data_IF_544611697749
#
_entry.id   IF_544611697749
#
_cell.length_a   1.000
_cell.length_b   1.000
_cell.length_c   1.000
_cell.angle_alpha   90.00
_cell.angle_beta   90.00
_cell.angle_gamma   90.00
#
_symmetry.space_group_name_H-M   'P 1'
#
loop_
_entity.id
_entity.type
_entity.pdbx_description
1 polymer ?
#
# COMPACT_ATOMS: atom_id res chain seq x y z
N UNK A 1 -24.38 12.17 -18.43
CA UNK A 1 -22.56 11.54 -18.43
C UNK A 1 -23.11 9.91 -18.31
N UNK A 2 -22.29 9.47 -19.38
CA UNK A 2 -21.85 8.25 -19.43
C UNK A 2 -21.45 7.05 -18.47
N UNK A 3 -21.86 6.42 -17.45
CA UNK A 3 -21.73 5.28 -16.58
C UNK A 3 -20.74 4.10 -16.93
N UNK A 4 -18.96 5.03 -17.30
CA UNK A 4 -18.50 3.79 -17.28
C UNK A 4 -18.15 2.87 -16.61
N UNK A 5 -18.82 1.53 -16.64
CA UNK A 5 -18.45 0.37 -15.81
C UNK A 5 -16.97 -0.12 -15.21
N UNK A 6 -16.48 0.87 -14.56
CA UNK A 6 -14.76 0.59 -13.89
C UNK A 6 -14.84 -0.64 -13.32
N UNK A 7 -13.84 -1.45 -14.00
CA UNK A 7 -13.98 -2.82 -12.88
C UNK A 7 -13.58 -2.64 -11.55
N UNK A 8 -14.12 -3.68 -10.72
CA UNK A 8 -13.86 -3.54 -9.20
C UNK A 8 -12.59 -3.82 -8.58
N UNK A 9 -11.91 -4.46 -9.54
CA UNK A 9 -10.23 -4.69 -9.15
C UNK A 9 -9.32 -2.79 -9.67
N UNK A 10 -10.30 -2.04 -9.86
CA UNK A 10 -9.39 -0.43 -10.56
C UNK A 10 -10.23 0.51 -9.64
N UNK A 11 -11.09 -0.10 -9.00
CA UNK A 11 -12.40 0.91 -8.15
C UNK A 11 -11.58 0.74 -6.42
N UNK A 12 -11.18 -0.32 -6.41
CA UNK A 12 -10.66 -0.92 -4.84
C UNK A 12 -8.97 -0.54 -4.45
N UNK A 13 -8.78 -0.41 -3.20
CA UNK A 13 -7.92 -0.68 -2.69
C UNK A 13 -6.87 -1.88 -3.16
N UNK A 14 -5.74 -2.07 -3.62
CA UNK A 14 -5.24 -2.95 -3.76
C UNK A 14 -4.76 -3.77 -2.67
N UNK A 15 -5.57 -4.92 -2.08
CA UNK A 15 -5.17 -5.72 -0.68
C UNK A 15 -4.82 -6.87 -0.69
N UNK A 16 -4.13 -7.52 -0.17
CA UNK A 16 -3.38 -8.91 0.06
C UNK A 16 -3.90 -9.86 1.66
N UNK A 17 -4.25 -10.82 1.97
CA UNK A 17 -5.06 -11.13 2.71
C UNK A 17 -6.06 -10.24 3.41
N UNK A 18 -6.60 -9.07 2.82
CA UNK A 18 -7.82 -8.12 3.67
C UNK A 18 -7.11 -7.34 4.04
N UNK A 19 -6.27 -7.13 4.34
CA UNK A 19 -5.02 -5.83 4.40
C UNK A 19 -4.41 -5.05 3.20
N UNK A 20 -4.49 -3.56 3.07
CA UNK A 20 -3.69 -3.18 2.00
C UNK A 20 -2.36 -3.74 1.91
N UNK A 21 -2.00 -4.13 0.51
CA UNK A 21 -0.85 -4.87 0.51
C UNK A 21 0.62 -3.79 0.50
N UNK A 22 0.63 -2.96 0.61
CA UNK A 22 1.79 -2.15 0.63
C UNK A 22 2.79 -2.59 2.01
N UNK A 23 0.99 -2.38 3.23
CA UNK A 23 1.26 -2.70 4.38
C UNK A 23 1.66 -4.09 4.93
N UNK A 24 0.53 -5.10 4.42
CA UNK A 24 0.94 -6.55 4.27
C UNK A 24 1.85 -6.92 4.25
N UNK A 25 2.96 -6.58 2.98
CA UNK A 25 4.14 -6.90 2.27
C UNK A 25 5.28 -6.77 3.94
N UNK A 26 4.96 -4.80 4.12
CA UNK A 26 5.65 -4.26 5.24
C UNK A 26 5.71 -5.10 6.64
N UNK A 27 4.82 -5.73 6.86
CA UNK A 27 4.39 -6.50 8.11
C UNK A 27 4.59 -7.54 8.37
N UNK A 28 4.81 -8.16 7.01
CA UNK A 28 5.23 -9.72 6.68
C UNK A 28 7.00 -9.40 6.68
N UNK A 29 7.48 -8.47 6.05
CA UNK A 29 9.06 -8.70 6.00
C UNK A 29 9.74 -7.83 7.60
N UNK A 30 8.88 -7.45 8.34
CA UNK A 30 9.41 -6.92 9.55
C UNK A 30 9.10 -7.95 10.38
N UNK A 31 8.12 -8.60 10.50
CA UNK A 31 7.55 -10.14 11.10
C UNK A 31 8.79 -10.88 10.58
N UNK A 32 9.12 -11.39 9.43
CA UNK A 32 10.24 -12.35 9.10
C UNK A 32 11.90 -11.99 9.85
N UNK A 33 11.96 -10.53 9.49
CA UNK A 33 13.34 -10.23 9.87
C UNK A 33 13.57 -10.09 11.91
N UNK A 34 12.44 -9.58 12.39
CA UNK A 34 12.35 -10.14 13.27
C UNK A 34 12.54 -11.42 13.97
N UNK A 35 11.80 -12.04 13.55
CA UNK A 35 11.86 -13.55 13.85
C UNK A 35 13.25 -14.16 13.52
N UNK A 36 13.67 -13.99 12.35
CA UNK A 36 15.04 -14.12 12.07
C UNK A 36 16.51 -14.14 12.81
N UNK A 37 16.39 -12.20 13.30
CA UNK A 37 17.07 -11.48 14.00
C UNK A 37 17.04 -11.82 15.71
N UNK A 38 15.73 -12.50 16.25
CA UNK A 38 15.62 -12.72 17.45
C UNK A 38 15.70 -14.63 17.99
N UNK A 39 15.98 -15.28 16.85
CA UNK A 39 15.85 -16.76 17.02
C UNK A 39 14.16 -16.96 17.71
N UNK A 40 13.40 -16.14 17.97
CA UNK A 40 12.38 -16.12 19.00
C UNK A 40 11.10 -16.22 17.86
N UNK A 41 10.35 -17.46 17.80
CA UNK A 41 9.36 -17.49 17.18
C UNK A 41 7.96 -16.72 17.45
N UNK A 42 8.01 -16.15 18.68
CA UNK A 42 6.97 -15.16 19.39
C UNK A 42 6.52 -13.61 18.23
N UNK A 43 7.67 -13.26 17.28
CA UNK A 43 7.30 -12.50 16.81
C UNK A 43 6.24 -12.87 15.59
N UNK A 44 6.60 -13.94 15.06
CA UNK A 44 5.09 -14.57 14.44
C UNK A 44 3.85 -14.32 14.69
N UNK A 45 3.97 -14.56 16.47
CA UNK A 45 2.51 -14.24 16.81
C UNK A 45 2.11 -12.72 16.74
N UNK A 46 3.36 -11.97 17.03
CA UNK A 46 2.97 -10.48 16.98
C UNK A 46 2.60 -9.81 15.60
N UNK A 47 3.26 -10.93 14.75
CA UNK A 47 2.77 -10.35 12.94
C UNK A 47 0.98 -10.73 12.60
N UNK A 48 1.00 -11.69 13.06
CA UNK A 48 -0.63 -12.23 13.19
C UNK A 48 -1.42 -11.45 13.58
N UNK A 49 -1.20 -10.89 14.60
CA UNK A 49 -2.25 -10.08 15.69
C UNK A 49 -1.96 -8.60 14.99
N UNK A 50 -0.65 -7.90 14.34
CA UNK A 50 -0.40 -7.15 13.69
C UNK A 50 -1.41 -6.75 12.07
N UNK A 51 -1.33 -7.98 11.34
CA UNK A 51 -2.04 -8.13 9.86
C UNK A 51 -3.61 -8.39 10.14
N UNK A 52 -4.00 -8.67 11.53
CA UNK A 52 -5.65 -9.09 11.52
C UNK A 52 -5.75 -7.33 11.95
N UNK A 53 -4.93 -6.90 13.00
CA UNK A 53 -5.40 -5.08 12.94
C UNK A 53 -5.51 -4.61 12.06
N UNK A 54 -4.29 -4.53 11.36
CA UNK A 54 -4.61 -4.32 9.76
C UNK A 54 -5.82 -4.55 8.79
N UNK A 55 -5.86 -5.56 9.12
CA UNK A 55 -7.08 -6.27 8.60
C UNK A 55 -8.86 -5.39 8.95
N UNK A 56 -8.15 -5.64 9.74
CA UNK A 56 -9.58 -5.41 10.61
C UNK A 56 -9.71 -3.22 10.48
N UNK A 57 -8.92 -2.83 10.31
CA UNK A 57 -8.59 -0.86 10.06
C UNK A 57 -9.32 -1.02 8.52
N UNK A 58 -8.53 -1.64 7.42
CA UNK A 58 -9.03 -1.89 6.21
C UNK A 58 -10.33 -2.02 5.83
N UNK A 59 -11.14 -2.97 7.07
CA UNK A 59 -12.69 -3.36 6.48
C UNK A 59 -13.95 -2.30 7.46
N UNK A 60 -13.06 -2.01 8.70
CA UNK A 60 -14.19 -0.97 9.13
C UNK A 60 -13.98 0.33 9.18
N UNK A 61 -13.06 0.51 8.65
CA UNK A 61 -12.56 2.62 8.74
C UNK A 61 -13.14 3.06 7.10
N UNK A 62 -13.88 3.54 6.90
CA UNK A 62 -14.32 4.44 5.54
C UNK A 62 -12.91 5.61 5.17
N UNK A 63 -12.79 5.77 6.27
CA UNK A 63 -11.35 7.24 6.03
C UNK A 63 -10.08 6.45 5.64
N UNK A 64 -9.69 5.63 6.44
CA UNK A 64 -8.37 4.33 6.03
C UNK A 64 -8.57 4.39 4.61
N UNK A 65 -9.88 3.36 4.05
CA UNK A 65 -9.86 3.08 2.92
C UNK A 65 -10.07 4.18 1.39
N UNK A 66 -9.86 5.59 1.96
CA UNK A 66 -10.42 6.96 0.79
C UNK A 66 -8.43 6.92 1.03
N UNK A 67 -7.28 7.18 2.01
CA UNK A 67 -6.57 7.47 2.48
C UNK A 67 -5.94 6.37 1.49
N UNK A 68 -6.00 4.91 1.53
CA UNK A 68 -5.14 3.98 0.68
C UNK A 68 -5.55 3.99 -0.44
N UNK A 69 -6.71 4.70 -1.24
CA UNK A 69 -7.22 4.34 -2.18
C UNK A 69 -6.23 5.59 -3.22
N UNK A 70 -5.88 6.74 -2.43
CA UNK A 70 -5.11 8.35 -2.70
C UNK A 70 -3.55 7.51 -2.81
N UNK A 71 -3.28 6.65 -2.29
CA UNK A 71 -2.12 6.18 -1.78
C UNK A 71 -1.70 5.02 -3.20
N UNK A 72 -3.19 4.24 -3.45
CA UNK A 72 -2.64 3.19 -4.38
C UNK A 72 -3.45 4.14 -5.84
N UNK A 73 -3.69 5.13 -6.04
CA UNK A 73 -3.29 5.75 -7.12
C UNK A 73 -1.75 6.83 -7.23
N UNK A 74 -1.30 7.14 -6.82
CA UNK A 74 0.03 7.44 -6.46
C UNK A 74 1.02 6.44 -6.03
N UNK A 75 0.88 4.91 -7.16
CA UNK A 75 1.67 4.29 -6.21
C UNK A 75 3.58 4.76 -6.81
N UNK A 76 3.86 5.53 -8.01
CA UNK A 76 5.06 6.16 -8.21
C UNK A 76 5.34 6.71 -7.70
N UNK A 77 4.82 7.47 -6.81
CA UNK A 77 5.13 9.20 -6.10
C UNK A 77 5.43 8.92 -4.51
N UNK A 78 3.83 7.89 -3.75
CA UNK A 78 4.02 7.21 -2.64
C UNK A 78 4.49 6.03 -2.09
N UNK A 79 5.09 5.56 -1.89
CA UNK A 79 5.00 3.97 -1.47
C UNK A 79 4.98 4.61 -0.02
N UNK A 80 4.42 3.73 1.05
CA UNK A 80 4.29 3.91 2.08
C UNK A 80 5.43 3.36 3.03
N UNK A 81 6.35 3.01 2.81
CA UNK A 81 7.69 1.86 2.74
C UNK A 81 9.15 3.14 2.82
N UNK A 82 9.97 2.55 3.87
CA UNK A 82 10.60 3.38 3.47
C UNK A 82 11.11 2.90 2.12
N UNK A 83 11.36 4.08 0.73
CA UNK A 83 11.73 3.68 -0.36
C UNK A 83 13.70 4.28 -0.60
N UNK A 84 14.55 3.37 -1.38
CA UNK A 84 15.85 3.49 -1.90
C UNK A 84 16.08 4.23 -2.39
N UNK A 85 14.84 5.25 -3.33
CA UNK A 85 15.12 5.62 -4.86
C UNK A 85 14.53 7.12 -4.15
N UNK A 86 15.81 8.19 -3.68
CA UNK A 86 15.46 9.41 -3.69
C UNK A 86 15.45 10.17 -5.20
N UNK A 87 15.63 9.49 -6.29
CA UNK A 87 15.80 10.03 -7.50
C UNK A 87 14.49 10.24 -8.07
N UNK A 88 13.60 9.58 -7.84
CA UNK A 88 11.87 9.45 -8.14
C UNK A 88 11.20 11.28 -8.06
N UNK A 89 12.10 11.98 -6.94
CA UNK A 89 11.98 13.16 -6.47
C UNK A 89 11.55 14.59 -8.04
N UNK A 90 11.91 14.13 -8.85
CA UNK A 90 12.30 15.33 -10.11
C UNK A 90 10.96 14.79 -11.12
N UNK A 91 10.62 13.82 -11.23
CA UNK A 91 9.45 13.07 -12.18
C UNK A 91 8.14 14.06 -12.38
N UNK A 92 7.66 15.01 -12.88
CA UNK A 92 6.62 15.37 -12.92
C UNK A 92 5.77 14.69 -13.45
N UNK A 93 4.70 14.75 -12.78
CA UNK A 93 3.50 13.92 -12.83
C UNK A 93 3.07 13.40 -14.21
N UNK A 94 2.33 12.11 -14.48
CA UNK A 94 1.74 12.15 -15.52
C UNK A 94 0.87 12.70 -15.99
N UNK A 95 0.70 13.76 -17.26
CA UNK A 95 -0.45 14.33 -17.50
C UNK A 95 -0.67 15.90 -16.95
N UNK A 96 -0.96 17.39 -16.88
CA UNK A 96 -1.80 17.99 -17.96
C UNK A 96 -0.73 18.31 -19.15
N UNK A 97 0.90 18.10 -19.31
CA UNK A 97 1.73 18.42 -19.90
C UNK A 97 2.96 18.17 -20.20
N UNK A 98 3.22 16.36 -19.70
CA UNK A 98 4.33 15.60 -19.77
C UNK A 98 5.03 15.14 -21.60
N UNK A 99 4.13 15.87 -22.36
CA UNK A 99 4.65 14.74 -23.94
C UNK A 99 4.60 16.23 -24.87
N UNK A 100 3.84 17.45 -24.65
CA UNK A 100 3.41 18.27 -25.74
C UNK A 100 5.57 18.80 -26.13
N UNK A 101 5.50 19.16 -27.20
CA UNK A 101 6.67 19.72 -27.52
C UNK A 101 6.11 21.21 -27.28
N UNK A 102 7.51 21.72 -27.32
CA UNK A 102 7.16 23.37 -26.87
C UNK A 102 7.15 24.14 -27.86
#
# INVERSE_FOLDING_TARGET
MRQHKVSRGLSLPRQMGGADRGLAIFNGTMTALLTYTSWTPGFLLVGVVVHVFLRWKSSTDPWWRIVMLVYNRYPDVYEPGPSSRFSARFKRPYGFDQDLPC
#
